data_IF_346402859310
#
_entry.id   IF_346402859310
#
_cell.length_a   1.000
_cell.length_b   1.000
_cell.length_c   1.000
_cell.angle_alpha   90.00
_cell.angle_beta   90.00
_cell.angle_gamma   90.00
#
_symmetry.space_group_name_H-M   'P 1'
#
loop_
_entity.id
_entity.type
_entity.pdbx_description
1 polymer ?
#
# COMPACT_ATOMS: atom_id res chain seq x y z
N UNK A 1 -26.02 -11.10 0.62
CA UNK A 1 -24.95 -11.80 1.11
C UNK A 1 -23.60 -11.06 0.98
N UNK A 2 -23.10 -10.71 2.55
CA UNK A 2 -21.64 -10.12 2.23
C UNK A 2 -21.12 -11.47 1.91
N UNK A 3 -19.82 -11.16 0.90
CA UNK A 3 -19.68 -11.88 0.67
C UNK A 3 -18.10 -11.97 0.98
N UNK A 4 -17.82 -13.33 1.67
CA UNK A 4 -16.51 -13.46 2.68
C UNK A 4 -15.09 -13.58 1.75
N UNK A 5 -15.15 -12.72 1.27
CA UNK A 5 -13.77 -12.00 0.63
C UNK A 5 -12.24 -11.88 1.51
N UNK A 6 -11.78 -12.59 1.15
CA UNK A 6 -10.20 -13.07 1.77
C UNK A 6 -9.50 -11.67 1.98
N UNK A 7 -9.08 -11.09 2.97
CA UNK A 7 -8.02 -10.00 2.92
C UNK A 7 -6.48 -10.31 2.59
N UNK A 8 -5.95 -9.55 1.79
CA UNK A 8 -4.23 -9.76 1.89
C UNK A 8 -3.88 -9.75 2.86
N UNK A 9 -2.62 -10.79 2.48
CA UNK A 9 -1.95 -11.16 3.71
C UNK A 9 -0.91 -9.89 3.27
N UNK A 10 -0.34 -9.75 4.71
CA UNK A 10 0.74 -8.98 5.30
C UNK A 10 2.03 -9.56 5.64
N UNK A 11 2.87 -8.98 5.34
CA UNK A 11 4.21 -10.05 5.63
C UNK A 11 5.28 -9.43 5.31
N UNK A 12 6.35 -8.99 6.23
CA UNK A 12 7.94 -8.34 5.90
C UNK A 12 7.93 -6.67 4.67
N UNK A 13 6.80 -5.74 5.37
CA UNK A 13 6.64 -4.78 4.11
C UNK A 13 5.80 -5.11 3.07
N UNK A 14 5.45 -6.34 2.51
CA UNK A 14 4.79 -6.88 1.30
C UNK A 14 3.25 -7.55 1.97
N UNK A 15 2.35 -6.92 0.65
CA UNK A 15 1.08 -7.15 0.42
C UNK A 15 1.22 -8.73 -0.03
N UNK A 16 0.24 -9.62 -0.06
CA UNK A 16 0.43 -10.90 -0.35
C UNK A 16 -1.55 -11.52 -0.88
N UNK A 17 -1.32 -12.03 -2.18
CA UNK A 17 -2.62 -12.74 -2.20
C UNK A 17 -2.94 -13.46 -1.20
N UNK A 18 -4.04 -13.94 -0.80
CA UNK A 18 -4.64 -14.56 0.14
C UNK A 18 -5.01 -16.26 -0.66
N UNK A 19 -5.27 -16.23 -2.16
CA UNK A 19 -5.03 -17.61 -2.42
C UNK A 19 -4.49 -17.98 -3.51
N UNK A 20 -3.43 -17.49 -3.80
CA UNK A 20 -2.21 -17.82 -4.69
C UNK A 20 -0.83 -17.40 -3.97
N UNK A 21 -0.93 -16.64 -3.20
CA UNK A 21 0.25 -16.79 -2.47
C UNK A 21 1.01 -15.63 -3.21
N UNK A 22 0.92 -14.94 -3.89
CA UNK A 22 1.97 -14.18 -5.16
C UNK A 22 2.01 -12.77 -4.48
N UNK A 23 2.77 -12.27 -4.37
CA UNK A 23 3.02 -10.99 -4.11
C UNK A 23 1.74 -9.77 -4.83
N UNK A 24 1.35 -9.48 -3.91
CA UNK A 24 -0.15 -8.31 -4.52
C UNK A 24 0.32 -7.06 -5.26
N UNK A 25 0.37 -7.21 -6.89
CA UNK A 25 0.54 -6.49 -7.73
C UNK A 25 -0.84 -6.02 -7.70
N UNK A 26 -1.53 -5.27 -7.12
CA UNK A 26 -2.82 -4.67 -7.06
C UNK A 26 -3.28 -3.79 -8.32
N UNK A 27 -4.48 -3.96 -8.88
CA UNK A 27 -5.21 -3.07 -9.71
C UNK A 27 -6.38 -2.84 -9.23
N UNK A 28 -6.00 -1.33 -9.15
CA UNK A 28 -7.68 -0.55 -8.17
C UNK A 28 -8.55 -0.30 -9.00
N UNK A 29 -9.20 -1.66 -9.93
CA UNK A 29 -10.10 -0.85 -10.22
C UNK A 29 -11.27 -0.25 -9.10
N UNK A 30 -11.58 1.37 -9.29
CA UNK A 30 -12.22 2.04 -9.23
C UNK A 30 -12.92 1.67 -7.74
N UNK A 31 -13.09 2.12 -6.20
CA UNK A 31 -13.78 2.48 -5.07
C UNK A 31 -13.39 1.05 -4.29
N UNK A 32 -11.67 0.71 -4.23
CA UNK A 32 -11.29 0.13 -3.58
C UNK A 32 -11.28 -1.45 -3.26
N UNK A 33 -11.85 -1.49 -5.20
CA UNK A 33 -12.02 -3.22 -5.34
C UNK A 33 -10.67 -3.67 -5.36
N UNK A 34 -10.02 -4.24 -4.95
CA UNK A 34 -8.83 -4.67 -4.87
C UNK A 34 -8.63 -7.01 -5.71
N UNK A 35 -7.99 -7.01 -6.41
CA UNK A 35 -7.68 -7.92 -7.26
C UNK A 35 -6.49 -8.09 -7.90
N UNK A 36 -6.51 -9.57 -7.38
CA UNK A 36 -4.93 -9.91 -7.65
C UNK A 36 -4.71 -9.86 -9.14
N UNK A 37 -3.54 -9.41 -9.46
CA UNK A 37 -3.36 -9.44 -10.87
C UNK A 37 -3.05 -11.06 -11.36
N UNK A 38 -2.52 -11.84 -10.68
CA UNK A 38 -1.83 -13.21 -11.47
C UNK A 38 -3.41 -14.25 -11.51
N UNK A 39 -3.86 -14.44 -10.72
CA UNK A 39 -5.09 -15.07 -10.45
C UNK A 39 -6.21 -14.68 -10.52
N UNK A 40 -6.30 -13.39 -10.92
CA UNK A 40 -7.21 -12.65 -11.18
C UNK A 40 -9.02 -12.35 -10.16
N UNK A 41 -8.25 -13.17 -8.59
CA UNK A 41 -9.59 -13.48 -7.56
C UNK A 41 -9.59 -11.59 -7.32
N UNK A 42 -11.29 -11.68 -6.82
CA UNK A 42 -11.25 -10.47 -5.89
C UNK A 42 -11.21 -10.36 -4.38
N UNK A 43 -10.41 -9.76 -4.07
CA UNK A 43 -10.08 -9.44 -2.35
C UNK A 43 -10.89 -8.92 -1.76
N UNK A 44 -10.93 -9.36 -0.72
CA UNK A 44 -11.45 -8.42 0.44
C UNK A 44 -10.51 -6.89 0.65
N UNK A 45 -11.43 -5.86 1.39
CA UNK A 45 -10.86 -4.77 2.24
C UNK A 45 -9.67 -4.90 3.19
N UNK A 46 -8.29 -4.22 3.21
CA UNK A 46 -7.53 -4.46 3.72
C UNK A 46 -8.05 -3.93 5.27
N UNK A 47 -7.87 -4.55 6.32
CA UNK A 47 -8.06 -4.43 8.02
C UNK A 47 -7.79 -3.34 8.46
N UNK A 48 -7.61 -2.43 9.10
CA UNK A 48 -7.42 -1.42 9.72
C UNK A 48 -6.04 -1.64 10.68
N UNK A 49 -6.26 -3.02 11.34
CA UNK A 49 -4.90 -3.36 11.82
C UNK A 49 -3.81 -3.79 10.97
N UNK A 50 -3.99 -4.12 9.60
CA UNK A 50 -2.87 -3.99 8.95
C UNK A 50 -2.42 -2.82 8.33
N UNK A 51 -3.25 -1.91 8.16
CA UNK A 51 -2.76 -0.42 7.93
C UNK A 51 -2.04 -0.28 8.70
N UNK A 52 -2.47 -0.39 10.13
CA UNK A 52 -1.23 -0.09 11.08
C UNK A 52 0.05 -0.35 11.19
N UNK A 53 -0.12 -1.57 10.73
CA UNK A 53 1.27 -2.57 11.11
C UNK A 53 2.37 -1.98 9.68
N UNK A 54 1.40 -1.70 8.39
CA UNK A 54 2.33 -1.10 7.61
C UNK A 54 2.68 0.28 7.78
N UNK A 55 2.19 0.99 8.45
CA UNK A 55 2.68 2.63 8.83
C UNK A 55 3.52 2.09 9.85
N UNK A 56 3.39 1.22 11.00
CA UNK A 56 4.40 1.53 12.03
C UNK A 56 5.81 0.63 11.47
N UNK A 57 5.65 -0.31 10.25
CA UNK A 57 6.81 -1.25 9.57
C UNK A 57 7.40 -0.21 8.63
N UNK A 58 7.26 1.39 8.40
CA UNK A 58 7.71 1.97 7.46
C UNK A 58 9.02 2.75 7.95
N UNK A 59 9.72 2.51 6.92
CA UNK A 59 11.25 2.48 7.59
C UNK A 59 11.08 4.22 7.97
N UNK A 60 11.92 4.58 9.38
CA UNK A 60 12.01 6.16 9.90
C UNK A 60 13.03 6.67 8.58
N UNK A 61 13.71 6.50 8.21
CA UNK A 61 15.31 6.67 7.40
C UNK A 61 14.64 6.90 5.75
N UNK A 62 13.98 5.97 5.58
CA UNK A 62 13.26 6.74 4.12
C UNK A 62 12.16 7.77 4.31
N UNK A 63 11.49 7.91 5.54
CA UNK A 63 10.53 8.45 5.90
C UNK A 63 11.20 10.69 6.20
N UNK A 64 12.59 10.32 6.56
CA UNK A 64 13.39 11.30 6.91
C UNK A 64 14.35 12.01 5.55
N UNK A 65 14.83 10.88 4.67
CA UNK A 65 15.41 11.51 3.73
C UNK A 65 13.82 11.82 2.97
N UNK A 66 12.55 11.64 2.43
CA UNK A 66 11.66 12.34 2.00
C UNK A 66 11.01 13.65 2.54
N UNK A 67 11.27 13.77 3.60
CA UNK A 67 11.35 15.21 4.04
C UNK A 67 11.98 16.29 3.98
N UNK A 68 13.76 15.76 3.74
CA UNK A 68 14.37 16.41 3.37
C UNK A 68 14.28 16.98 1.80
N UNK A 69 13.85 15.98 1.07
CA UNK A 69 13.63 16.13 -0.40
C UNK A 69 12.42 17.18 -1.01
N UNK A 70 11.82 17.06 0.42
CA UNK A 70 10.00 17.61 0.24
C UNK A 70 10.63 19.37 0.77
N UNK A 71 11.71 19.43 1.66
CA UNK A 71 12.36 21.28 1.62
C UNK A 71 13.05 21.53 0.94
N UNK A 72 13.99 20.49 0.49
CA UNK A 72 14.54 21.14 -0.70
C UNK A 72 13.59 21.45 -2.05
N UNK A 73 12.74 20.90 -2.06
CA UNK A 73 11.61 21.29 -3.44
C UNK A 73 11.00 22.58 -3.06
N UNK A 74 10.70 22.96 -1.55
CA UNK A 74 10.11 23.95 -1.46
C UNK A 74 10.78 25.13 -1.55
N UNK A 75 12.30 24.96 -1.37
CA UNK A 75 13.27 26.11 -1.39
C UNK A 75 13.47 26.56 -2.54
N UNK A 76 13.01 25.70 -3.49
CA UNK A 76 13.86 25.63 -4.85
C UNK A 76 12.16 26.43 -5.54
N UNK A 77 10.85 25.81 -5.51
CA UNK A 77 10.00 26.75 -5.91
C UNK A 77 9.78 27.89 -4.93
N UNK A 78 10.62 28.46 -4.16
CA UNK A 78 10.08 29.86 -3.83
C UNK A 78 11.16 30.41 -3.88
N UNK A 79 12.75 29.67 -4.98
CA UNK A 79 13.20 30.42 -5.30
C UNK A 79 13.13 30.64 -7.02
N UNK A 80 12.43 30.39 -7.34
CA UNK A 80 11.87 30.54 -8.90
C UNK A 80 11.11 32.07 -8.91
N UNK A 81 11.46 32.82 -9.47
CA UNK A 81 10.91 34.06 -10.27
C UNK A 81 9.59 34.52 -10.81
#
# INVERSE_FOLDING_TARGET
>A
MKSKLKPPIYRDGMLFCPYCRMPLLTVEETHLKLKCAVCQKPLGKLPISILKKMFDDFPKDLAKEWMLEMEARKRLVATKP
#
